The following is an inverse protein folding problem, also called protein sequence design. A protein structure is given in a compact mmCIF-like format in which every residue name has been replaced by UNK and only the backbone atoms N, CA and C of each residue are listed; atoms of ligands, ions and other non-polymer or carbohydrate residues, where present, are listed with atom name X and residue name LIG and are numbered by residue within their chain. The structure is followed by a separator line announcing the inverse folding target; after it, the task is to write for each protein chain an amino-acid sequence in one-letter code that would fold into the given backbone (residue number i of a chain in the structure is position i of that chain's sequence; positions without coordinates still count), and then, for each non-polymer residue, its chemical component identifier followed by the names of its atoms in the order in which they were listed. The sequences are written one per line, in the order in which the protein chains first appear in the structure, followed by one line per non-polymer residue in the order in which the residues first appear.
data_IF_217512188371
#
_entry.id   IF_217512188371
#
_cell.length_a   1.000
_cell.length_b   1.000
_cell.length_c   1.000
_cell.angle_alpha   90.00
_cell.angle_beta   90.00
_cell.angle_gamma   90.00
#
_symmetry.space_group_name_H-M   'P 1'
#
loop_
_entity.id
_entity.type
_entity.pdbx_description
1 polymer ?
#
# COMPACT_ATOMS: atom_id res chain seq x y z
N UNK A 1 36.45 66.74 -66.64
CA UNK A 1 34.91 66.92 -66.09
C UNK A 1 34.34 65.80 -66.01
N UNK A 2 33.31 65.48 -64.88
CA UNK A 2 32.49 65.95 -64.32
C UNK A 2 32.16 64.85 -62.79
N UNK A 3 31.88 66.05 -61.91
CA UNK A 3 31.65 65.61 -60.63
C UNK A 3 30.21 65.02 -60.63
N UNK A 4 30.06 64.17 -59.68
CA UNK A 4 28.84 63.71 -58.96
C UNK A 4 28.99 63.09 -58.02
N UNK A 5 28.91 63.90 -56.39
CA UNK A 5 28.57 63.49 -55.04
C UNK A 5 27.37 62.99 -55.16
N UNK A 6 27.03 61.87 -54.48
CA UNK A 6 26.00 61.76 -54.01
C UNK A 6 25.87 61.17 -52.29
N UNK A 7 25.69 62.56 -51.70
CA UNK A 7 25.51 62.40 -50.08
C UNK A 7 24.81 61.62 -49.52
N UNK A 8 25.12 60.83 -48.93
CA UNK A 8 24.55 59.67 -47.83
C UNK A 8 23.47 61.02 -46.49
N UNK A 9 22.46 60.93 -46.88
CA UNK A 9 21.90 61.95 -45.60
C UNK A 9 21.23 61.66 -44.52
N UNK A 10 21.60 61.81 -42.92
CA UNK A 10 20.99 61.44 -42.12
C UNK A 10 20.43 60.40 -41.83
N UNK A 11 18.71 60.82 -42.68
CA UNK A 11 17.52 60.32 -42.77
C UNK A 11 17.52 58.77 -43.42
N UNK A 12 18.48 58.06 -43.82
CA UNK A 12 18.65 56.71 -44.17
C UNK A 12 19.90 55.87 -43.41
N UNK A 13 20.33 56.61 -42.60
CA UNK A 13 20.91 55.90 -41.70
C UNK A 13 20.29 55.49 -40.20
N UNK A 14 18.81 55.98 -40.12
CA UNK A 14 18.11 56.01 -39.32
C UNK A 14 16.95 54.63 -39.33
N UNK A 15 17.45 54.49 -40.72
CA UNK A 15 15.95 53.88 -41.41
C UNK A 15 16.61 51.93 -41.12
N UNK A 16 17.91 51.89 -40.74
CA UNK A 16 18.32 50.44 -41.19
C UNK A 16 18.74 50.37 -39.65
N UNK A 17 18.53 51.09 -38.37
CA UNK A 17 18.79 50.50 -37.38
C UNK A 17 17.50 50.39 -36.22
N UNK A 18 16.40 49.81 -36.86
CA UNK A 18 15.07 49.35 -36.34
C UNK A 18 14.13 48.30 -36.16
N UNK A 19 15.35 46.92 -36.96
CA UNK A 19 15.10 45.32 -36.80
C UNK A 19 15.68 45.08 -35.46
N UNK A 20 16.65 45.65 -34.74
CA UNK A 20 17.45 44.25 -33.95
C UNK A 20 15.85 43.51 -33.35
N UNK A 21 15.49 42.91 -33.88
CA UNK A 21 14.88 41.68 -33.45
C UNK A 21 14.99 41.56 -32.05
N UNK A 22 14.54 41.98 -30.79
CA UNK A 22 14.92 41.44 -29.34
C UNK A 22 14.38 39.85 -29.19
N UNK A 23 15.27 38.81 -29.92
CA UNK A 23 15.50 38.02 -29.51
C UNK A 23 15.47 37.97 -28.13
N UNK A 24 14.08 37.44 -27.31
CA UNK A 24 14.11 37.35 -25.81
C UNK A 24 14.95 36.48 -25.77
N UNK A 25 16.38 36.17 -25.18
CA UNK A 25 17.23 35.04 -24.82
C UNK A 25 15.92 34.93 -23.91
N UNK A 26 14.93 33.55 -23.86
CA UNK A 26 14.35 33.07 -22.76
C UNK A 26 15.19 32.42 -21.85
N UNK A 27 16.32 32.83 -20.69
CA UNK A 27 17.13 32.70 -20.14
C UNK A 27 16.16 31.04 -19.45
N UNK A 28 17.23 30.40 -19.93
CA UNK A 28 16.60 29.02 -19.21
C UNK A 28 15.98 28.95 -17.85
N UNK A 29 15.04 29.09 -17.51
CA UNK A 29 14.20 28.74 -16.15
C UNK A 29 14.87 28.15 -15.39
N UNK A 30 15.73 28.22 -14.62
CA UNK A 30 16.83 27.56 -13.46
C UNK A 30 16.17 26.35 -12.90
N UNK A 31 16.12 25.32 -13.49
CA UNK A 31 15.10 24.25 -13.30
C UNK A 31 15.43 24.08 -11.66
N UNK A 32 14.66 23.89 -11.19
CA UNK A 32 14.39 23.70 -9.70
C UNK A 32 14.95 21.93 -9.65
N UNK A 33 16.15 22.57 -8.93
CA UNK A 33 17.23 21.17 -8.42
C UNK A 33 17.04 20.60 -7.12
N UNK A 34 16.11 21.30 -6.47
CA UNK A 34 15.54 21.55 -5.08
C UNK A 34 14.98 19.65 -5.15
N UNK A 35 15.34 18.90 -3.70
CA UNK A 35 14.80 17.49 -4.15
C UNK A 35 13.28 17.70 -3.95
N UNK A 36 12.74 16.57 -4.59
CA UNK A 36 11.13 16.46 -3.88
C UNK A 36 11.35 15.76 -2.64
N UNK A 37 10.77 15.71 -1.32
CA UNK A 37 10.60 15.58 -0.44
C UNK A 37 9.41 14.74 -0.14
N UNK A 38 9.19 14.04 0.18
CA UNK A 38 8.28 12.71 0.09
C UNK A 38 8.35 11.92 1.59
N UNK A 39 7.23 12.02 2.70
CA UNK A 39 6.80 11.55 3.78
C UNK A 39 6.54 9.83 3.87
N UNK A 40 7.68 9.56 4.55
CA UNK A 40 6.92 7.99 4.93
C UNK A 40 6.49 7.72 6.25
N UNK A 41 5.41 7.82 6.67
CA UNK A 41 4.42 7.90 8.45
C UNK A 41 4.03 6.08 7.83
N UNK A 42 5.21 5.68 8.45
CA UNK A 42 4.44 4.13 9.37
C UNK A 42 4.97 3.45 10.78
N UNK A 43 4.12 2.66 11.32
CA UNK A 43 4.40 2.59 12.39
C UNK A 43 5.74 1.58 12.53
N UNK A 44 6.49 2.22 13.11
CA UNK A 44 8.14 2.12 13.48
C UNK A 44 8.22 1.22 15.04
N UNK A 45 7.38 1.63 15.45
CA UNK A 45 7.40 1.40 16.48
C UNK A 45 5.63 0.91 16.90
N UNK A 46 5.48 0.08 18.72
CA UNK A 46 4.30 0.23 18.96
C UNK A 46 3.12 -1.35 18.61
N UNK A 47 3.93 -2.67 18.22
CA UNK A 47 3.13 -3.49 18.01
C UNK A 47 2.99 -3.86 16.18
N UNK A 48 2.87 -3.01 15.10
CA UNK A 48 2.58 -3.58 13.88
C UNK A 48 4.28 -2.61 13.20
N UNK A 49 5.42 -2.72 13.83
CA UNK A 49 6.72 -1.87 13.61
C UNK A 49 7.26 -3.16 12.74
N UNK A 50 7.13 -4.88 12.83
CA UNK A 50 6.72 -5.72 11.43
C UNK A 50 6.61 -4.93 9.72
N UNK A 51 5.02 -4.70 10.31
CA UNK A 51 4.70 -4.12 8.57
C UNK A 51 5.44 -2.83 8.23
N UNK A 52 5.25 -1.81 9.61
CA UNK A 52 6.01 -0.79 8.93
C UNK A 52 7.18 -0.65 8.37
N UNK A 53 8.44 -1.03 8.85
CA UNK A 53 9.18 -1.60 8.13
C UNK A 53 9.54 -2.11 6.98
N UNK A 54 8.51 -2.84 6.63
CA UNK A 54 8.03 -3.53 5.43
C UNK A 54 7.56 -2.31 4.24
N UNK A 55 6.51 -1.55 4.70
CA UNK A 55 6.18 -0.64 3.86
C UNK A 55 7.07 0.23 3.58
N UNK A 56 8.05 1.06 4.81
CA UNK A 56 8.87 2.05 4.72
C UNK A 56 10.24 1.63 3.25
N UNK A 57 10.47 -0.11 3.63
CA UNK A 57 11.24 -0.40 2.57
C UNK A 57 10.69 -0.99 1.08
N UNK A 58 9.31 -0.62 0.96
CA UNK A 58 8.54 -0.61 -0.27
C UNK A 58 8.80 0.84 -0.60
N UNK A 59 8.34 1.60 0.22
CA UNK A 59 8.27 3.17 -0.56
C UNK A 59 9.41 3.80 -0.72
N UNK A 60 11.07 3.53 0.00
CA UNK A 60 12.12 3.56 -0.25
C UNK A 60 12.78 2.96 -1.44
N UNK A 61 12.37 1.56 -1.87
CA UNK A 61 12.91 0.86 -3.19
C UNK A 61 12.68 1.69 -3.99
N UNK A 62 11.42 2.34 -4.35
CA UNK A 62 10.79 2.83 -5.25
C UNK A 62 11.31 4.03 -5.88
N UNK A 63 11.69 4.79 -4.26
CA UNK A 63 12.45 6.30 -4.31
C UNK A 63 13.70 6.07 -4.89
N UNK A 64 14.37 5.35 -4.43
CA UNK A 64 15.59 5.77 -4.64
C UNK A 64 16.16 4.53 -5.79
N UNK A 65 15.42 3.87 -6.22
CA UNK A 65 15.38 3.29 -7.94
C UNK A 65 15.39 4.57 -8.47
N UNK A 66 14.10 5.52 -8.85
CA UNK A 66 14.02 6.53 -9.26
C UNK A 66 15.12 7.53 -9.70
N UNK A 67 15.87 7.67 -7.88
CA UNK A 67 17.00 7.97 -7.80
C UNK A 67 17.90 7.83 -8.56
N UNK A 68 18.17 6.17 -8.23
CA UNK A 68 19.75 5.69 -9.31
C UNK A 68 19.03 5.96 -10.60
N UNK A 69 18.15 6.06 -11.54
CA UNK A 69 17.88 6.31 -12.49
C UNK A 69 17.36 7.86 -12.74
N UNK A 70 18.24 8.82 -12.18
CA UNK A 70 18.40 10.54 -12.71
C UNK A 70 17.29 11.30 -11.64
N UNK A 71 16.42 10.55 -11.02
CA UNK A 71 15.69 11.21 -10.22
C UNK A 71 14.37 11.70 -11.47
N UNK A 72 13.07 12.55 -11.05
CA UNK A 72 11.92 12.99 -11.98
C UNK A 72 12.20 14.48 -12.54
N UNK A 73 12.27 14.98 -13.51
CA UNK A 73 12.73 16.37 -14.18
C UNK A 73 13.94 16.51 -13.73
N UNK A 74 15.19 16.07 -13.22
CA UNK A 74 16.24 16.24 -12.62
C UNK A 74 16.20 16.76 -11.24
N UNK A 75 15.08 16.49 -11.26
CA UNK A 75 15.23 16.16 -9.42
C UNK A 75 14.97 14.77 -8.48
N UNK A 76 15.66 14.85 -7.77
CA UNK A 76 16.10 13.61 -6.60
C UNK A 76 15.03 13.74 -5.53
N UNK A 77 14.75 12.50 -5.44
CA UNK A 77 13.41 12.35 -3.90
C UNK A 77 14.12 12.33 -2.62
N UNK A 78 13.96 12.92 -1.85
CA UNK A 78 14.62 13.25 -0.33
C UNK A 78 13.27 12.18 0.72
N UNK A 79 13.84 11.42 1.21
CA UNK A 79 12.34 10.46 2.22
C UNK A 79 12.67 11.02 3.59
N UNK A 80 11.73 11.56 4.01
CA UNK A 80 11.52 11.96 5.57
C UNK A 80 10.35 11.06 6.17
N UNK A 81 11.30 10.42 6.89
CA UNK A 81 10.91 9.39 7.87
C UNK A 81 10.02 9.76 9.25
N UNK A 82 8.68 9.00 9.68
CA UNK A 82 7.92 9.16 10.87
C UNK A 82 6.96 8.07 11.47
N UNK A 83 7.30 8.03 12.85
CA UNK A 83 7.00 7.16 13.09
C UNK A 83 5.19 7.11 13.69
N UNK A 84 4.77 6.59 13.53
CA UNK A 84 2.83 6.88 13.75
C UNK A 84 2.77 6.12 15.31
N UNK A 85 3.94 5.04 16.03
CA UNK A 85 3.44 4.43 16.71
C UNK A 85 2.46 3.52 17.22
N UNK A 86 1.70 2.98 16.30
CA UNK A 86 0.38 2.26 16.44
C UNK A 86 -0.32 3.54 16.78
N UNK A 87 -0.40 4.58 16.94
CA UNK A 87 -1.06 5.55 17.70
C UNK A 87 -2.19 6.26 16.98
N UNK A 88 -3.16 6.66 16.89
CA UNK A 88 -3.51 7.90 16.07
C UNK A 88 -3.35 8.69 16.46
N UNK A 89 -3.28 9.64 17.69
CA UNK A 89 -2.96 10.68 18.32
C UNK A 89 -1.58 11.14 17.51
N UNK A 90 -0.20 10.27 17.71
CA UNK A 90 1.13 10.57 17.36
C UNK A 90 0.87 10.33 15.78
N UNK A 91 0.47 9.73 14.85
CA UNK A 91 0.06 9.70 13.50
C UNK A 91 -0.70 10.83 13.60
N UNK A 92 -1.62 11.90 13.74
CA UNK A 92 -1.76 13.48 13.69
C UNK A 92 -0.93 14.33 13.47
N UNK A 93 -0.39 13.90 14.87
CA UNK A 93 0.71 15.23 15.17
C UNK A 93 2.30 14.86 14.28
N UNK A 94 2.71 13.63 13.92
CA UNK A 94 3.54 13.56 12.96
C UNK A 94 3.02 13.77 11.34
N UNK A 95 1.67 13.46 10.80
CA UNK A 95 1.48 13.95 9.61
C UNK A 95 1.02 15.53 9.36
N UNK A 96 1.18 16.23 10.35
CA UNK A 96 1.24 17.87 10.72
C UNK A 96 2.63 18.24 10.70
N UNK A 97 3.72 17.68 11.14
CA UNK A 97 4.67 17.97 10.84
C UNK A 97 5.55 17.68 9.62
N UNK A 98 5.53 16.49 9.12
CA UNK A 98 5.04 16.40 7.46
C UNK A 98 4.72 17.44 6.77
N UNK A 99 4.11 17.78 6.93
CA UNK A 99 2.85 19.07 6.00
C UNK A 99 4.05 20.36 6.51
N UNK A 100 3.95 20.88 7.85
CA UNK A 100 4.07 21.84 8.05
C UNK A 100 5.70 22.15 7.99
N UNK A 101 6.26 21.22 8.94
CA UNK A 101 7.67 21.36 8.77
C UNK A 101 8.61 21.06 8.11
N UNK A 102 8.40 19.88 7.53
CA UNK A 102 9.05 19.36 6.41
C UNK A 102 8.64 19.57 5.16
N UNK A 103 7.44 20.39 4.98
CA UNK A 103 7.26 20.72 3.61
C UNK A 103 6.68 19.65 2.45
N UNK A 104 6.81 18.44 2.71
CA UNK A 104 6.92 17.23 2.11
C UNK A 104 5.68 17.50 0.62
N UNK A 105 5.75 17.03 -0.04
CA UNK A 105 5.25 16.92 -1.59
C UNK A 105 3.78 15.43 -1.31
N UNK A 106 4.18 14.12 -0.86
CA UNK A 106 2.99 13.28 -0.59
C UNK A 106 3.06 12.78 0.51
N UNK A 107 2.37 12.01 1.15
CA UNK A 107 2.99 11.00 2.56
C UNK A 107 2.49 9.78 2.16
N UNK A 108 3.02 8.84 2.53
CA UNK A 108 3.24 6.91 1.88
C UNK A 108 2.77 6.61 2.99
N UNK A 109 1.93 6.21 3.49
CA UNK A 109 1.19 5.15 5.18
C UNK A 109 0.01 5.68 5.41
N UNK A 110 -0.65 5.87 6.63
CA UNK A 110 0.38 4.99 7.62
C UNK A 110 -0.54 3.07 7.29
N UNK A 111 -0.61 2.50 8.17
CA UNK A 111 -0.83 1.12 8.39
C UNK A 111 -2.49 0.93 8.61
N UNK A 112 -2.78 1.13 10.12
CA UNK A 112 -4.02 1.00 10.32
C UNK A 112 -5.02 1.88 9.69
N UNK A 113 -6.35 1.42 9.38
CA UNK A 113 -7.53 2.15 9.06
C UNK A 113 -7.88 3.53 10.08
N UNK A 114 -7.58 2.89 11.67
CA UNK A 114 -7.84 4.21 12.42
C UNK A 114 -6.88 5.53 12.30
N UNK A 115 -5.66 5.29 12.09
CA UNK A 115 -4.68 6.36 12.07
C UNK A 115 -5.01 6.96 10.40
N UNK A 116 -5.27 6.20 9.67
CA UNK A 116 -6.10 6.88 8.35
C UNK A 116 -7.31 7.80 8.34
N UNK A 117 -8.01 7.64 9.37
CA UNK A 117 -9.22 8.10 9.39
C UNK A 117 -9.18 9.17 10.64
N UNK A 118 -8.24 8.86 11.37
CA UNK A 118 -7.79 10.08 12.38
C UNK A 118 -7.28 11.51 11.91
N UNK A 119 -6.45 11.12 10.17
CA UNK A 119 -5.44 11.44 9.76
C UNK A 119 -6.18 12.24 8.63
N UNK A 120 -6.93 12.48 8.38
CA UNK A 120 -8.26 12.20 6.92
C UNK A 120 -8.20 13.71 7.29
N UNK A 121 -8.70 14.58 8.15
CA UNK A 121 -9.15 15.86 7.94
C UNK A 121 -7.80 16.79 8.05
N UNK A 122 -6.60 16.48 8.62
CA UNK A 122 -5.77 17.17 8.34
C UNK A 122 -4.72 17.09 6.57
N UNK A 123 -5.13 15.79 6.12
CA UNK A 123 -4.70 15.02 4.83
C UNK A 123 -5.47 16.17 3.86
N UNK A 124 -7.24 16.16 3.92
CA UNK A 124 -7.86 17.19 3.00
C UNK A 124 -7.64 18.55 3.07
N UNK A 125 -7.28 18.99 4.11
CA UNK A 125 -7.44 20.29 4.49
C UNK A 125 -6.16 21.07 3.81
N UNK A 126 -5.31 20.07 4.16
CA UNK A 126 -3.41 20.63 3.49
C UNK A 126 -3.62 19.99 2.04
N UNK A 127 -4.73 19.82 1.60
CA UNK A 127 -4.73 19.37 -0.10
C UNK A 127 -3.78 17.94 -0.03
N UNK A 128 -3.11 17.39 0.21
CA UNK A 128 -2.04 16.73 0.77
C UNK A 128 -2.11 15.09 0.57
N UNK A 129 -1.40 14.72 -1.03
CA UNK A 129 -1.48 13.69 -1.53
C UNK A 129 -1.50 12.33 -0.68
N UNK A 130 -2.22 11.75 0.05
CA UNK A 130 -1.82 10.35 0.84
C UNK A 130 -1.97 9.32 0.26
N UNK A 131 -0.76 8.42 0.09
CA UNK A 131 -0.60 7.16 -0.59
C UNK A 131 -0.85 6.20 0.36
N UNK A 132 -1.75 5.14 0.40
CA UNK A 132 -2.35 4.31 1.37
C UNK A 132 -2.16 3.05 0.24
N UNK A 133 -1.23 2.01 0.86
CA UNK A 133 -0.78 1.23 0.58
C UNK A 133 -1.30 -0.45 1.68
N UNK A 134 -2.33 0.44 2.35
CA UNK A 134 -2.35 -1.04 3.52
C UNK A 134 -4.22 -1.53 3.16
N UNK A 135 -4.25 -2.75 3.09
CA UNK A 135 -5.51 -3.53 2.95
C UNK A 135 -6.54 -3.31 3.91
N UNK A 136 -7.88 -2.93 3.33
CA UNK A 136 -8.79 -2.08 4.31
C UNK A 136 -10.24 -2.55 3.85
N UNK A 137 -11.27 -2.31 4.86
CA UNK A 137 -12.61 -2.61 4.80
C UNK A 137 -13.68 -1.81 3.98
N UNK A 138 -12.66 -0.98 2.91
CA UNK A 138 -13.30 0.15 2.31
C UNK A 138 -13.94 1.04 2.80
N UNK A 139 -15.00 2.28 1.62
CA UNK A 139 -15.84 3.01 2.03
C UNK A 139 -14.73 4.41 2.15
N UNK A 140 -13.64 4.63 1.67
CA UNK A 140 -12.84 5.61 1.59
C UNK A 140 -13.18 6.16 0.21
N UNK A 141 -13.27 7.64 0.61
CA UNK A 141 -13.97 8.24 -0.73
C UNK A 141 -13.62 9.44 -0.67
N UNK A 142 -12.27 10.12 -1.20
CA UNK A 142 -11.19 11.54 -0.90
C UNK A 142 -10.61 11.31 -2.10
N UNK A 143 -10.69 13.10 -2.23
CA UNK A 143 -9.96 13.50 -3.96
C UNK A 143 -8.33 13.33 -3.52
N UNK A 144 -8.03 13.19 -2.25
CA UNK A 144 -6.61 12.92 -1.51
C UNK A 144 -6.33 11.82 -1.10
N UNK A 145 -6.75 10.86 -0.80
CA UNK A 145 -6.21 9.60 -0.96
C UNK A 145 -6.04 8.65 -1.71
N UNK A 146 -4.92 8.41 -2.04
CA UNK A 146 -4.62 6.93 -3.11
C UNK A 146 -4.82 5.63 -2.49
N UNK A 147 -5.75 4.79 -2.86
CA UNK A 147 -5.13 3.70 -2.19
C UNK A 147 -5.19 2.04 -3.24
N UNK A 148 -3.93 1.69 -2.62
CA UNK A 148 -3.30 0.49 -3.51
C UNK A 148 -3.47 -0.89 -2.11
N UNK A 149 -5.14 -0.83 -2.08
CA UNK A 149 -5.30 -1.83 -1.01
C UNK A 149 -6.33 -2.57 -1.52
N UNK A 150 -6.21 -4.39 -1.15
CA UNK A 150 -7.50 -4.74 -1.15
C UNK A 150 -8.24 -4.64 -0.36
N UNK A 151 -9.94 -4.98 -1.00
CA UNK A 151 -10.82 -4.57 -0.15
C UNK A 151 -11.89 -6.11 0.17
N UNK A 152 -12.72 -6.10 1.07
CA UNK A 152 -13.62 -7.58 1.12
C UNK A 152 -14.08 -8.24 -0.56
N UNK A 153 -14.32 -7.39 -1.31
CA UNK A 153 -14.82 -8.07 -2.77
C UNK A 153 -12.84 -8.53 -3.25
N UNK A 154 -12.50 -7.97 -3.01
CA UNK A 154 -10.63 -8.83 -3.25
C UNK A 154 -10.40 -9.88 -2.43
N UNK A 155 -10.50 -10.20 -1.32
CA UNK A 155 -9.93 -10.94 -0.04
C UNK A 155 -11.42 -11.67 0.01
N UNK A 156 -12.22 -11.03 0.78
CA UNK A 156 -13.41 -11.71 1.47
C UNK A 156 -14.01 -12.84 0.41
N UNK A 157 -14.84 -12.18 0.04
CA UNK A 157 -15.84 -12.52 -1.71
C UNK A 157 -15.04 -13.92 -2.36
N UNK A 158 -13.52 -13.99 -2.35
CA UNK A 158 -13.21 -15.29 -3.11
C UNK A 158 -12.97 -16.39 -2.33
N UNK A 159 -12.24 -15.66 -1.12
CA UNK A 159 -12.13 -16.54 0.04
C UNK A 159 -12.84 -17.48 0.89
N UNK A 160 -14.37 -16.81 0.67
CA UNK A 160 -15.42 -17.94 1.68
C UNK A 160 -15.82 -18.67 0.69
N UNK A 161 -15.96 -18.24 -1.10
CA UNK A 161 -16.28 -18.42 -2.16
C UNK A 161 -15.31 -20.45 -2.27
N UNK A 162 -14.35 -20.02 -1.88
CA UNK A 162 -13.02 -21.18 -1.98
C UNK A 162 -13.26 -22.52 -0.30
N UNK A 163 -13.72 -21.30 0.44
CA UNK A 163 -13.64 -22.62 1.66
C UNK A 163 -14.87 -22.77 1.87
N UNK A 164 -15.79 -22.40 1.14
CA UNK A 164 -17.47 -23.07 0.71
C UNK A 164 -17.24 -24.29 0.01
N UNK A 165 -16.71 -24.41 -1.11
CA UNK A 165 -16.54 -25.22 -2.05
C UNK A 165 -15.34 -26.76 -1.68
N UNK A 166 -14.12 -25.80 -0.92
CA UNK A 166 -12.97 -26.88 -0.34
C UNK A 166 -12.88 -27.09 0.98
N UNK A 167 -13.57 -26.56 1.58
CA UNK A 167 -13.33 -26.72 3.48
C UNK A 167 -14.41 -27.15 4.29
N UNK A 168 -15.42 -26.39 3.84
CA UNK A 168 -17.17 -26.30 4.29
C UNK A 168 -17.21 -25.33 4.88
N UNK A 169 -18.57 -24.89 5.40
CA UNK A 169 -19.27 -23.45 5.68
C UNK A 169 -19.69 -23.35 7.09
N UNK A 170 -18.78 -23.83 8.55
CA UNK A 170 -19.47 -23.00 9.33
C UNK A 170 -17.74 -22.25 9.91
N UNK A 171 -17.89 -21.88 10.63
CA UNK A 171 -16.78 -20.40 10.95
C UNK A 171 -17.06 -20.27 12.26
N UNK A 172 -15.74 -19.62 12.64
CA UNK A 172 -15.26 -19.15 14.25
C UNK A 172 -14.66 -18.17 13.49
N UNK A 173 -15.04 -16.55 14.18
CA UNK A 173 -14.08 -15.46 13.94
C UNK A 173 -13.06 -14.87 15.10
N UNK A 174 -12.32 -14.15 14.72
CA UNK A 174 -10.87 -13.72 16.17
C UNK A 174 -10.19 -12.80 14.97
N UNK A 175 -10.68 -11.63 16.06
CA UNK A 175 -10.36 -10.33 15.46
C UNK A 175 -9.30 -9.22 16.51
N UNK A 176 -8.49 -8.40 15.81
CA UNK A 176 -8.35 -7.30 17.14
C UNK A 176 -9.07 -6.36 17.17
N UNK A 177 -9.67 -5.79 18.51
CA UNK A 177 -10.74 -4.93 18.53
C UNK A 177 -10.69 -3.44 18.38
N UNK A 178 -10.82 -3.39 16.41
CA UNK A 178 -10.77 -2.28 16.01
C UNK A 178 -11.55 -1.76 14.60
N UNK A 179 -11.86 -1.04 14.14
CA UNK A 179 -12.54 -0.49 13.14
C UNK A 179 -12.07 -1.95 11.91
N UNK A 180 -10.57 -1.71 11.35
CA UNK A 180 -10.54 -3.12 9.99
C UNK A 180 -11.11 -4.35 10.92
N UNK A 181 -10.83 -5.26 11.30
CA UNK A 181 -11.43 -6.37 11.62
C UNK A 181 -12.39 -6.43 11.79
N UNK A 182 -13.18 -5.58 12.72
CA UNK A 182 -14.87 -5.51 12.65
C UNK A 182 -15.65 -5.53 11.61
N UNK A 183 -14.89 -4.65 10.74
CA UNK A 183 -15.75 -4.33 9.37
C UNK A 183 -15.67 -5.53 8.05
N UNK A 184 -14.24 -6.25 8.37
CA UNK A 184 -13.72 -7.08 7.38
C UNK A 184 -14.90 -8.79 8.00
N UNK A 185 -14.79 -9.08 9.30
CA UNK A 185 -15.82 -10.18 9.71
C UNK A 185 -17.34 -9.65 9.20
N UNK A 186 -17.42 -8.45 9.46
CA UNK A 186 -19.11 -8.26 9.10
C UNK A 186 -19.47 -8.41 7.68
N UNK A 187 -18.18 -8.58 6.87
CA UNK A 187 -18.38 -8.75 5.10
C UNK A 187 -18.25 -10.26 5.29
N UNK A 188 -17.43 -10.63 6.14
CA UNK A 188 -17.46 -12.46 5.94
C UNK A 188 -18.49 -12.83 6.45
N UNK A 189 -19.18 -12.06 7.33
CA UNK A 189 -20.61 -13.27 7.91
C UNK A 189 -21.44 -13.01 6.76
N UNK A 190 -21.52 -11.43 6.18
CA UNK A 190 -22.61 -11.18 5.01
C UNK A 190 -22.42 -12.72 4.27
N UNK A 191 -21.08 -12.36 3.05
CA UNK A 191 -20.73 -13.01 2.57
C UNK A 191 -21.45 -14.79 2.67
N UNK A 192 -20.90 -15.84 3.69
CA UNK A 192 -21.15 -16.91 4.38
C UNK A 192 -22.74 -16.67 4.33
N UNK A 193 -23.31 -15.96 5.09
CA UNK A 193 -24.69 -16.38 5.19
C UNK A 193 -25.26 -16.25 3.67
N UNK A 194 -25.06 -15.24 2.71
CA UNK A 194 -25.66 -15.53 1.42
C UNK A 194 -24.99 -17.12 0.75
N UNK A 195 -23.96 -18.08 1.10
CA UNK A 195 -24.18 -18.93 1.04
C UNK A 195 -24.37 -20.46 1.40
N UNK A 196 -25.17 -19.73 1.95
CA UNK A 196 -26.16 -20.76 3.40
C UNK A 196 -25.20 -21.25 4.51
N UNK A 197 -23.93 -20.59 4.46
CA UNK A 197 -23.21 -21.17 5.73
C UNK A 197 -23.27 -20.16 7.79
N UNK A 198 -22.72 -20.89 7.93
CA UNK A 198 -23.08 -20.38 9.75
C UNK A 198 -21.47 -20.26 10.29
N UNK A 199 -22.21 -18.76 11.07
CA UNK A 199 -20.75 -18.40 12.18
C UNK A 199 -21.51 -18.93 13.29
N UNK A 200 -20.45 -19.75 14.09
CA UNK A 200 -20.45 -20.45 15.40
C UNK A 200 -20.21 -19.23 16.59
N UNK A 201 -19.50 -18.40 15.98
CA UNK A 201 -19.05 -17.22 17.29
C UNK A 201 -18.28 -16.52 16.26
N UNK A 202 -17.96 -15.31 17.47
CA UNK A 202 -17.30 -14.24 16.64
C UNK A 202 -16.65 -13.17 17.95
N UNK A 203 -15.18 -13.17 18.35
CA UNK A 203 -14.71 -12.49 19.03
C UNK A 203 -13.33 -11.60 18.60
N UNK A 204 -13.63 -10.40 19.83
CA UNK A 204 -12.34 -9.30 19.10
C UNK A 204 -11.82 -9.25 21.21
N UNK A 205 -10.24 -9.34 20.62
CA UNK A 205 -9.24 -9.17 21.32
C UNK A 205 -8.65 -7.52 22.07
N UNK A 206 -8.35 -7.18 22.67
CA UNK A 206 -7.70 -5.91 22.84
C UNK A 206 -6.38 -5.81 22.18
N UNK A 207 -5.73 -5.07 21.95
CA UNK A 207 -4.19 -4.34 21.74
C UNK A 207 -3.37 -5.41 22.86
N UNK A 208 -2.36 -5.47 22.47
CA UNK A 208 -1.59 -6.48 23.29
C UNK A 208 -1.83 -7.36 23.89
N UNK A 209 -2.85 -8.46 23.48
CA UNK A 209 -3.67 -9.34 24.26
C UNK A 209 -1.82 -10.30 23.94
N UNK A 210 -1.74 -11.51 24.85
CA UNK A 210 -0.84 -12.66 25.43
C UNK A 210 -1.19 -13.66 25.54
N UNK A 211 -2.64 -13.80 25.93
CA UNK A 211 -3.09 -15.56 26.30
C UNK A 211 -4.71 -15.07 25.78
N UNK A 212 -3.83 -16.17 24.80
CA UNK A 212 -5.67 -16.48 24.22
C UNK A 212 -6.57 -17.81 24.72
N UNK A 213 -5.70 -18.14 25.79
CA UNK A 213 -6.49 -19.69 26.20
C UNK A 213 -7.82 -20.01 26.58
N UNK A 214 -8.67 -18.62 26.83
CA UNK A 214 -10.30 -18.54 26.59
C UNK A 214 -11.27 -18.71 25.26
N UNK A 215 -10.36 -18.24 24.15
CA UNK A 215 -10.90 -17.78 23.06
C UNK A 215 -10.55 -19.24 22.25
N UNK A 216 -9.53 -19.73 22.40
CA UNK A 216 -9.01 -21.87 21.94
C UNK A 216 -10.24 -22.38 22.77
N UNK A 217 -10.20 -22.43 24.02
CA UNK A 217 -11.18 -23.24 24.13
C UNK A 217 -12.74 -23.05 23.73
N UNK A 218 -13.04 -21.88 23.71
CA UNK A 218 -14.57 -21.31 22.92
C UNK A 218 -14.94 -21.76 21.20
N UNK A 219 -13.27 -21.83 20.07
CA UNK A 219 -13.61 -22.26 19.51
C UNK A 219 -13.44 -23.90 19.63
N UNK A 220 -12.37 -24.13 20.44
CA UNK A 220 -12.57 -25.89 20.18
C UNK A 220 -14.47 -26.43 20.80
N UNK A 221 -15.17 -25.89 21.73
CA UNK A 221 -16.19 -25.82 21.82
C UNK A 221 -17.06 -26.01 21.27
N UNK A 222 -17.27 -25.10 20.14
CA UNK A 222 -17.88 -24.45 18.80
C UNK A 222 -17.84 -25.96 17.91
N UNK A 223 -17.05 -26.71 17.51
CA UNK A 223 -16.94 -27.98 17.05
C UNK A 223 -16.56 -27.07 15.54
N UNK A 224 -16.56 -26.02 15.34
CA UNK A 224 -16.19 -25.87 14.04
C UNK A 224 -14.98 -26.09 12.99
N UNK A 225 -14.85 -26.47 11.99
CA UNK A 225 -13.73 -27.10 11.11
C UNK A 225 -12.81 -25.41 10.71
N UNK A 226 -13.36 -24.53 10.50
CA UNK A 226 -12.64 -23.08 10.06
C UNK A 226 -12.39 -22.36 10.98
N UNK A 227 -11.42 -21.63 11.44
CA UNK A 227 -11.34 -20.32 11.96
C UNK A 227 -10.56 -19.31 11.47
N UNK A 228 -11.56 -17.78 11.45
CA UNK A 228 -10.98 -16.86 10.63
C UNK A 228 -10.29 -15.64 11.09
N UNK A 229 -8.88 -15.62 11.11
CA UNK A 229 -8.36 -14.98 11.88
C UNK A 229 -7.82 -13.29 11.16
N UNK A 230 -8.18 -12.38 11.92
CA UNK A 230 -8.33 -11.21 11.45
C UNK A 230 -6.89 -10.46 12.47
N UNK A 231 -6.70 -11.00 13.83
CA UNK A 231 -5.94 -10.22 14.52
C UNK A 231 -4.43 -9.81 13.90
N UNK A 232 -4.01 -8.54 14.18
CA UNK A 232 -2.89 -7.42 14.06
C UNK A 232 -1.83 -7.95 14.81
N UNK A 233 -0.45 -8.21 13.99
CA UNK A 233 0.76 -7.61 14.60
C UNK A 233 1.49 -8.86 15.37
N UNK A 234 2.00 -8.34 16.47
CA UNK A 234 2.64 -9.25 17.11
C UNK A 234 1.71 -9.92 18.19
N UNK A 235 0.20 -9.61 18.29
CA UNK A 235 -0.45 -10.25 19.09
C UNK A 235 -1.14 -11.60 17.93
N UNK A 236 -0.94 -11.31 16.33
CA UNK A 236 -1.19 -12.55 15.94
C UNK A 236 -0.32 -13.81 15.61
N UNK A 237 1.17 -13.50 15.80
CA UNK A 237 1.78 -14.44 15.80
C UNK A 237 1.66 -15.32 17.14
N UNK A 238 1.24 -14.78 18.39
CA UNK A 238 1.16 -15.27 19.61
C UNK A 238 -0.19 -16.44 19.32
N UNK A 239 -1.60 -15.58 19.27
CA UNK A 239 -2.98 -16.47 18.46
C UNK A 239 -2.40 -17.92 17.92
N UNK A 240 -1.21 -17.79 16.66
CA UNK A 240 -1.17 -18.88 16.29
C UNK A 240 -0.37 -20.46 16.78
N UNK A 241 0.81 -19.49 17.41
CA UNK A 241 1.56 -20.15 18.39
C UNK A 241 0.93 -21.07 19.50
N UNK A 242 0.04 -20.41 19.93
CA UNK A 242 -0.81 -20.77 21.18
C UNK A 242 -1.81 -22.11 20.53
N UNK A 243 -2.72 -21.57 19.11
CA UNK A 243 -3.66 -22.26 18.41
C UNK A 243 -2.50 -23.78 17.94
N UNK A 244 -1.50 -23.81 17.86
CA UNK A 244 -0.75 -24.51 17.27
C UNK A 244 0.20 -25.47 19.02
N UNK A 245 0.30 -24.86 19.67
CA UNK A 245 0.54 -25.19 20.96
C UNK A 245 -0.72 -26.18 21.58
N UNK A 246 -1.60 -25.84 21.17
CA UNK A 246 -3.30 -26.71 21.32
C UNK A 246 -3.80 -27.62 20.60
N UNK A 247 -2.63 -27.86 19.51
CA UNK A 247 -2.54 -29.40 18.47
C UNK A 247 -3.79 -28.56 17.74
N UNK A 248 -4.55 -27.68 17.57
CA UNK A 248 -6.04 -27.19 17.17
C UNK A 248 -4.79 -26.77 15.46
N UNK A 249 -4.14 -26.29 15.48
CA UNK A 249 -3.87 -26.71 13.57
C UNK A 249 -3.93 -27.71 12.94
N UNK A 250 -3.96 -29.54 13.67
CA UNK A 250 -4.40 -30.36 13.33
C UNK A 250 -5.48 -30.71 12.78
N UNK A 251 -6.62 -30.21 13.42
CA UNK A 251 -7.86 -30.83 13.10
C UNK A 251 -8.56 -29.52 12.81
N UNK A 252 -8.71 -28.04 12.60
CA UNK A 252 -8.96 -26.92 12.50
C UNK A 252 -8.74 -25.72 11.19
N UNK A 253 -9.12 -26.10 10.23
CA UNK A 253 -8.71 -24.82 9.24
C UNK A 253 -8.21 -23.43 9.72
N UNK A 254 -7.21 -22.84 9.26
CA UNK A 254 -7.24 -21.27 9.83
C UNK A 254 -7.07 -20.60 8.77
N UNK A 255 -8.27 -19.63 8.01
CA UNK A 255 -8.30 -18.50 7.02
C UNK A 255 -7.69 -17.50 7.80
N UNK A 256 -6.50 -17.08 7.67
CA UNK A 256 -6.12 -15.61 8.25
C UNK A 256 -5.87 -14.43 6.90
N UNK A 257 -6.59 -13.47 7.43
CA UNK A 257 -6.74 -11.62 6.36
C UNK A 257 -5.84 -11.34 6.94
N UNK A 258 -4.41 -10.77 5.71
CA UNK A 258 -3.17 -10.20 5.73
C UNK A 258 -1.94 -11.43 6.43
N UNK A 259 -2.15 -12.33 6.50
CA UNK A 259 -1.31 -12.99 6.59
C UNK A 259 -0.07 -13.16 5.51
N UNK A 260 1.05 -13.25 5.63
CA UNK A 260 1.67 -13.10 4.70
C UNK A 260 3.58 -13.58 5.40
N UNK A 261 4.70 -13.55 4.29
CA UNK A 261 5.78 -13.48 4.78
C UNK A 261 6.36 -13.07 6.62
N UNK A 262 5.95 -11.69 6.36
CA UNK A 262 6.23 -11.15 7.58
C UNK A 262 5.52 -11.99 8.80
N UNK A 263 4.65 -12.55 8.95
CA UNK A 263 4.40 -13.34 10.00
C UNK A 263 5.22 -14.55 9.50
N UNK A 264 5.10 -14.89 8.86
CA UNK A 264 6.07 -16.27 8.84
C UNK A 264 7.60 -16.20 9.47
N UNK A 265 7.76 -15.13 9.38
CA UNK A 265 9.45 -14.62 9.86
C UNK A 265 9.22 -15.01 11.28
N UNK A 266 8.07 -14.84 12.13
CA UNK A 266 8.09 -15.08 13.78
C UNK A 266 7.60 -16.63 14.10
N UNK A 267 7.27 -17.77 13.18
CA UNK A 267 6.65 -18.21 13.19
C UNK A 267 7.94 -19.84 12.91
N UNK A 268 7.23 -20.67 13.38
CA UNK A 268 7.85 -21.96 12.91
C UNK A 268 7.60 -22.41 11.78
N UNK A 269 7.69 -23.38 10.84
CA UNK A 269 6.99 -24.16 9.90
C UNK A 269 5.76 -24.98 10.26
N UNK A 270 5.68 -26.06 11.42
CA UNK A 270 4.70 -26.43 12.06
C UNK A 270 4.07 -25.66 12.55
N UNK A 271 3.76 -24.08 12.87
CA UNK A 271 3.46 -23.20 13.60
C UNK A 271 2.15 -22.95 12.53
N UNK A 272 2.93 -22.46 11.58
CA UNK A 272 2.13 -21.78 10.23
C UNK A 272 1.86 -23.07 9.38
N UNK A 273 1.62 -24.63 9.46
CA UNK A 273 0.85 -25.07 8.07
C UNK A 273 -0.11 -25.19 8.05
N UNK A 274 -0.27 -24.85 6.90
CA UNK A 274 -1.84 -25.09 6.70
C UNK A 274 -2.88 -23.60 6.82
N UNK A 275 -1.86 -22.44 7.59
CA UNK A 275 -3.19 -21.20 7.12
C UNK A 275 -3.03 -20.71 5.62
N UNK A 276 -4.17 -20.60 5.26
CA UNK A 276 -4.96 -20.17 4.26
C UNK A 276 -4.71 -18.62 4.74
N UNK A 277 -4.26 -17.90 2.99
CA UNK A 277 -4.42 -16.41 3.25
C UNK A 277 -5.18 -16.09 1.35
N UNK A 278 -6.19 -15.01 1.20
CA UNK A 278 -6.15 -14.60 0.30
C UNK A 278 -4.56 -13.46 0.46
N UNK A 279 -4.28 -12.62 -0.67
CA UNK A 279 -2.63 -12.28 -0.80
C UNK A 279 -2.98 -11.79 -2.10
N UNK A 280 -2.19 -10.13 -2.75
CA UNK A 280 -2.24 -9.60 -3.94
C UNK A 280 -0.69 -10.16 -4.38
N UNK A 281 0.10 -10.61 -3.45
CA UNK A 281 1.70 -10.87 -3.83
C UNK A 281 1.81 -11.75 -2.48
N UNK A 282 3.28 -13.08 -3.00
CA UNK A 282 3.72 -13.53 -2.32
C UNK A 282 5.73 -14.18 -2.72
N UNK A 283 5.95 -14.10 -1.94
CA UNK A 283 7.55 -14.15 -2.48
C UNK A 283 7.61 -15.43 -3.24
N UNK A 284 6.75 -16.69 -3.18
CA UNK A 284 7.03 -17.95 -3.52
C UNK A 284 6.66 -17.65 -5.43
N UNK A 285 6.40 -16.31 -5.74
CA UNK A 285 6.09 -16.47 -7.13
C UNK A 285 7.03 -16.16 -8.27
N UNK A 286 6.93 -16.71 -8.99
CA UNK A 286 8.61 -16.80 -10.15
C UNK A 286 8.41 -16.25 -11.59
N UNK A 287 7.41 -15.07 -11.47
CA UNK A 287 7.11 -14.47 -12.25
C UNK A 287 8.12 -13.39 -12.52
N UNK A 288 8.83 -13.07 -13.52
CA UNK A 288 9.60 -11.79 -14.27
C UNK A 288 9.39 -10.62 -13.16
N UNK A 289 8.16 -9.93 -12.56
CA UNK A 289 8.10 -9.11 -11.97
C UNK A 289 8.33 -9.36 -10.69
N UNK A 290 7.52 -10.81 -10.23
CA UNK A 290 8.07 -10.63 -8.95
C UNK A 290 9.79 -11.08 -8.53
N UNK A 291 10.70 -11.68 -9.48
CA UNK A 291 11.38 -12.18 -9.20
C UNK A 291 13.00 -10.77 -9.50
N UNK A 292 12.23 -9.83 -10.19
CA UNK A 292 12.68 -8.14 -10.47
C UNK A 292 12.55 -7.72 -9.10
N UNK A 293 10.99 -7.67 -8.26
CA UNK A 293 10.52 -6.58 -7.22
C UNK A 293 11.89 -7.86 -5.54
N UNK A 294 11.84 -8.97 -5.90
CA UNK A 294 13.09 -9.53 -5.28
C UNK A 294 14.46 -9.51 -5.01
N UNK A 295 14.59 -9.06 -6.25
CA UNK A 295 16.16 -8.82 -6.93
C UNK A 295 16.33 -7.55 -5.97
N UNK A 296 15.71 -6.54 -6.81
CA UNK A 296 15.44 -5.03 -6.04
C UNK A 296 16.08 -4.70 -4.30
N UNK A 297 14.93 -6.15 -3.55
CA UNK A 297 15.05 -5.49 -2.32
C UNK A 297 16.08 -6.00 -1.92
N UNK A 298 16.57 -7.66 -2.64
CA UNK A 298 17.77 -8.00 -1.98
C UNK A 298 18.69 -6.65 -2.23
N UNK A 299 19.33 -6.67 -3.24
CA UNK A 299 20.12 -5.51 -3.38
C UNK A 299 20.03 -4.39 -2.68
N UNK A 300 19.23 -3.90 -1.94
CA UNK A 300 18.98 -2.36 -1.53
C UNK A 300 19.30 -2.68 0.07
N UNK A 301 18.43 -4.01 0.58
CA UNK A 301 18.57 -4.15 1.80
C UNK A 301 19.10 -5.52 2.27
N UNK A 302 19.94 -6.30 1.50
CA UNK A 302 20.05 -7.76 2.07
C UNK A 302 19.45 -8.85 1.39
N UNK A 303 19.92 -9.47 1.81
CA UNK A 303 19.21 -11.01 0.67
C UNK A 303 18.24 -11.53 2.03
N UNK A 304 18.28 -11.14 3.09
CA UNK A 304 17.39 -11.84 4.61
C UNK A 304 16.52 -10.54 4.43
N UNK A 305 16.07 -9.89 3.56
CA UNK A 305 14.95 -8.71 3.94
C UNK A 305 13.40 -9.17 2.85
N UNK A 306 12.88 -9.39 3.75
CA UNK A 306 11.37 -9.46 4.13
C UNK A 306 10.72 -9.04 2.82
N UNK A 307 10.35 -9.69 1.16
CA UNK A 307 9.74 -9.34 0.18
C UNK A 307 8.13 -9.89 0.06
N UNK A 308 7.05 -9.78 0.96
CA UNK A 308 5.99 -9.57 1.42
C UNK A 308 4.77 -8.58 0.14
N UNK A 309 3.79 -8.75 0.37
CA UNK A 309 2.13 -8.31 0.05
C UNK A 309 2.49 -7.08 0.42
N UNK A 310 3.33 -6.26 1.81
CA UNK A 310 3.23 -4.94 2.06
C UNK A 310 4.39 -4.28 1.40
N UNK A 311 4.98 -4.86 1.35
CA UNK A 311 6.45 -4.47 0.10
C UNK A 311 5.80 -4.13 -0.90
N UNK A 312 5.63 -5.19 -1.79
CA UNK A 312 4.86 -5.06 -3.27
C UNK A 312 3.99 -4.29 -3.38
N UNK A 313 3.09 -3.50 -2.56
CA UNK A 313 1.94 -2.70 -2.45
C UNK A 313 2.35 -1.00 -2.28
N UNK A 314 3.27 -0.58 -1.12
CA UNK A 314 3.92 0.52 -1.02
C UNK A 314 5.05 0.88 -2.29
N UNK A 315 5.69 -0.71 -3.12
CA UNK A 315 6.56 -0.16 -3.98
C UNK A 315 5.86 0.44 -5.27
N UNK A 316 4.65 -0.26 -5.45
CA UNK A 316 3.54 -0.64 -6.61
C UNK A 316 3.20 1.01 -6.18
N UNK A 317 2.78 1.27 -5.27
CA UNK A 317 1.39 2.76 -5.15
C UNK A 317 2.78 3.83 -5.34
N UNK A 318 4.00 3.94 -4.46
CA UNK A 318 5.07 5.27 -5.04
C UNK A 318 5.13 5.09 -6.00
N UNK A 319 5.58 4.29 -6.90
CA UNK A 319 5.58 4.53 -8.77
C UNK A 319 4.95 4.99 -9.03
N UNK A 320 3.49 4.56 -8.90
CA UNK A 320 2.18 5.38 -9.14
C UNK A 320 2.27 6.57 -9.10
N UNK A 321 2.84 7.10 -8.19
CA UNK A 321 3.13 8.38 -7.23
C UNK A 321 4.23 9.15 -8.38
N UNK A 322 5.36 8.79 -8.22
CA UNK A 322 6.30 8.83 -9.34
C UNK A 322 6.13 9.01 -10.50
N UNK A 323 5.27 8.15 -11.20
CA UNK A 323 4.45 8.59 -12.58
C UNK A 323 3.85 9.85 -12.60
N UNK A 324 2.79 9.73 -11.86
CA UNK A 324 1.88 10.70 -11.23
C UNK A 324 2.82 12.05 -11.61
N UNK A 325 3.86 12.39 -10.93
CA UNK A 325 4.35 13.56 -10.67
C UNK A 325 5.33 13.87 -12.44
N UNK A 326 5.72 12.63 -13.17
CA UNK A 326 6.37 12.74 -14.67
C UNK A 326 5.03 13.47 -15.62
N UNK A 327 3.97 12.84 -15.36
CA UNK A 327 2.65 13.13 -16.44
C UNK A 327 2.07 14.80 -15.76
N UNK A 328 2.15 15.44 -14.38
CA UNK A 328 2.05 16.31 -14.09
C UNK A 328 3.58 17.17 -14.48
N UNK A 329 4.18 17.07 -15.09
CA UNK A 329 5.56 17.83 -15.10
C UNK A 329 5.95 18.68 -13.96
N UNK A 330 5.79 18.52 -12.69
CA UNK A 330 5.61 19.23 -11.82
C UNK A 330 5.34 18.36 -10.17
N UNK A 331 5.91 18.79 -9.60
CA UNK A 331 6.06 18.47 -7.64
C UNK A 331 4.64 18.75 -6.92
N UNK A 332 3.50 19.57 -7.96
CA UNK A 332 2.22 20.64 -7.32
C UNK A 332 1.63 19.31 -7.06
N UNK A 333 0.84 19.68 -5.45
CA UNK A 333 0.36 18.54 -5.08
C UNK A 333 -1.29 18.26 -5.65
N UNK A 334 -1.91 19.34 -5.79
CA UNK A 334 -3.17 19.24 -7.04
C UNK A 334 -3.01 18.35 -8.13
N UNK A 335 -1.79 19.57 -8.96
CA UNK A 335 -1.55 18.58 -10.20
C UNK A 335 -0.97 17.27 -10.21
N UNK A 336 -0.05 16.38 -9.32
CA UNK A 336 0.32 14.85 -8.89
C UNK A 336 -0.90 14.01 -8.60
N UNK A 337 -1.92 15.12 -7.69
CA UNK A 337 -2.90 14.49 -7.39
C UNK A 337 -4.34 13.97 -8.57
N UNK A 338 -4.23 14.81 -9.58
CA UNK A 338 -4.87 14.09 -10.88
C UNK A 338 -4.20 13.63 -11.99
N UNK A 339 -2.91 14.02 -11.49
CA UNK A 339 -1.97 13.09 -12.96
C UNK A 339 -1.88 11.64 -12.58
N UNK A 340 -2.05 11.12 -11.76
CA UNK A 340 -1.32 9.90 -11.14
C UNK A 340 -2.67 8.88 -10.99
N UNK A 341 -3.94 9.17 -11.76
CA UNK A 341 -4.66 8.08 -11.48
C UNK A 341 -5.43 7.75 -13.10
N UNK A 342 -6.10 6.91 -13.56
CA UNK A 342 -5.88 5.88 -14.60
C UNK A 342 -4.89 5.74 -15.24
N UNK A 343 -4.10 4.74 -14.35
CA UNK A 343 -2.88 4.07 -14.93
C UNK A 343 -2.91 2.97 -14.88
N UNK A 344 -2.30 1.91 -15.15
CA UNK A 344 -1.64 0.82 -15.37
C UNK A 344 -0.34 0.67 -14.84
N UNK A 345 0.51 -0.20 -14.31
CA UNK A 345 1.58 -0.49 -13.95
C UNK A 345 1.80 -1.81 -13.86
N UNK A 346 2.87 -2.23 -13.45
CA UNK A 346 2.87 -3.99 -12.92
C UNK A 346 3.76 -3.64 -11.72
N UNK A 347 2.85 -4.37 -10.66
CA UNK A 347 3.58 -4.49 -9.50
C UNK A 347 4.50 -5.80 -9.46
N UNK A 348 4.79 -6.60 -8.57
CA UNK A 348 4.93 -7.68 -7.79
C UNK A 348 4.53 -9.18 -8.50
N UNK A 349 2.81 -8.87 -9.14
CA UNK A 349 2.35 -9.94 -9.30
C UNK A 349 1.50 -9.54 -10.67
N UNK A 350 2.02 -8.66 -11.28
CA UNK A 350 1.17 -8.62 -12.97
C UNK A 350 1.05 -6.90 -12.92
N UNK A 351 0.06 -7.17 -13.78
CA UNK A 351 -0.26 -5.70 -14.24
C UNK A 351 -1.11 -5.23 -13.24
N UNK A 352 -1.61 -4.31 -12.78
CA UNK A 352 -2.83 -3.46 -11.52
C UNK A 352 -2.86 -2.04 -12.56
N UNK A 353 -4.60 -1.56 -12.04
CA UNK A 353 -5.08 -0.23 -12.49
C UNK A 353 -5.37 0.23 -11.53
N UNK A 354 -4.89 1.82 -11.85
CA UNK A 354 -5.55 2.46 -10.64
C UNK A 354 -6.99 3.78 -11.29
N UNK A 355 -8.03 2.96 -10.54
CA UNK A 355 -8.95 3.86 -11.23
C UNK A 355 -9.13 5.37 -11.03
N UNK A 356 -9.54 6.12 -11.41
CA UNK A 356 -10.00 7.60 -11.83
C UNK A 356 -11.56 7.56 -10.89
N UNK A 357 -12.23 6.63 -11.24
CA UNK A 357 -13.46 6.86 -10.58
C UNK A 357 -13.37 7.31 -8.91
N UNK A 358 -12.82 6.61 -8.18
CA UNK A 358 -12.44 6.21 -6.80
C UNK A 358 -11.38 6.39 -6.19
N UNK A 359 -10.32 6.31 -7.32
CA UNK A 359 -8.64 6.10 -6.64
C UNK A 359 -8.31 5.17 -5.93
N UNK A 360 -8.96 4.20 -5.99
CA UNK A 360 -8.68 2.16 -6.00
C UNK A 360 -8.16 1.57 -6.49
N UNK A 361 -7.40 0.57 -6.08
CA UNK A 361 -6.29 -0.09 -7.69
C UNK A 361 -7.44 -1.76 -7.93
N UNK A 362 -7.46 -1.72 -9.01
CA UNK A 362 -7.91 -3.47 -9.45
C UNK A 362 -6.30 -4.15 -9.44
N UNK A 363 -6.72 -5.30 -8.99
CA UNK A 363 -5.76 -6.04 -7.91
C UNK A 363 -5.90 -6.98 -8.61
N UNK A 364 -4.45 -8.13 -8.68
CA UNK A 364 -4.44 -9.28 -9.03
C UNK A 364 -4.24 -9.98 -7.49
N UNK A 365 -5.15 -10.96 -7.41
CA UNK A 365 -5.74 -11.62 -6.32
C UNK A 365 -5.30 -13.40 -6.25
N UNK A 366 -4.55 -13.82 -5.01
CA UNK A 366 -4.04 -15.27 -5.47
C UNK A 366 -4.78 -15.56 -4.11
N UNK A 367 -4.99 -16.97 -3.48
CA UNK A 367 -5.53 -17.37 -2.45
C UNK A 367 -4.01 -18.60 -2.66
N UNK A 368 -3.73 -18.20 -1.27
CA UNK A 368 -2.04 -18.92 -1.13
C UNK A 368 -2.53 -19.93 0.34
N UNK A 369 -1.48 -20.65 0.44
CA UNK A 369 -1.32 -21.57 1.91
C UNK A 369 0.13 -21.15 2.63
N UNK A 370 0.59 -21.37 3.74
CA UNK A 370 1.51 -22.02 4.35
C UNK A 370 1.69 -23.53 4.15
N UNK A 371 3.19 -23.67 3.61
CA UNK A 371 3.64 -24.62 3.45
C UNK A 371 4.68 -24.64 3.78
N UNK A 372 5.07 -25.47 4.31
CA UNK A 372 7.14 -25.57 4.84
C UNK A 372 7.71 -24.34 5.09
N UNK A 373 7.03 -23.22 5.74
CA UNK A 373 7.63 -22.05 5.97
C UNK A 373 7.75 -20.97 4.81
N UNK A 374 6.72 -21.16 4.16
CA UNK A 374 6.31 -20.14 2.67
C UNK A 374 5.15 -20.13 2.22
N UNK A 375 4.67 -18.89 2.00
CA UNK A 375 3.84 -19.16 1.33
C UNK A 375 3.10 -19.73 -0.14
N UNK A 376 2.49 -20.92 -0.60
CA UNK A 376 2.59 -21.05 -1.85
C UNK A 376 1.55 -21.00 -2.18
N UNK A 377 0.74 -20.81 -3.76
CA UNK A 377 -0.34 -20.11 -4.48
C UNK A 377 -0.79 -21.82 -4.55
N UNK A 378 -2.32 -21.56 -4.18
CA UNK A 378 -2.97 -22.72 -4.41
C UNK A 378 -3.97 -22.35 -5.62
N UNK A 379 -4.46 -20.82 -5.84
CA UNK A 379 -5.09 -20.51 -6.74
C UNK A 379 -4.81 -18.89 -7.43
N UNK A 380 -4.52 -18.78 -8.64
CA UNK A 380 -4.37 -17.61 -9.31
C UNK A 380 -6.16 -17.10 -9.59
N UNK A 381 -6.79 -15.89 -9.59
CA UNK A 381 -8.20 -15.37 -9.33
C UNK A 381 -7.89 -14.44 -10.24
N UNK A 382 -6.97 -14.22 -10.96
CA UNK A 382 -6.71 -12.55 -11.67
C UNK A 382 -6.59 -11.51 -11.22
N UNK A 383 -7.01 -10.49 -12.39
CA UNK A 383 -7.38 -9.22 -11.74
C UNK A 383 -8.62 -8.84 -11.29
N UNK A 384 -9.34 -9.00 -10.03
CA UNK A 384 -10.30 -8.47 -9.60
C UNK A 384 -10.63 -6.89 -9.49
N UNK A 385 -11.34 -6.10 -9.81
CA UNK A 385 -11.86 -4.79 -9.70
C UNK A 385 -13.43 -4.87 -8.78
N UNK A 386 -12.70 -3.86 -7.25
CA UNK A 386 -13.95 -4.32 -6.14
C UNK A 386 -14.85 -2.71 -7.02
N UNK A 387 -16.03 -2.89 -6.01
CA UNK A 387 -16.88 -1.90 -6.03
C UNK A 387 -16.49 -0.49 -5.82
N UNK A 388 -17.16 0.32 -6.57
CA UNK A 388 -16.79 2.16 -6.51
C UNK A 388 -17.03 2.23 -4.93
N UNK A 389 -16.21 3.42 -4.36
CA UNK A 389 -15.90 3.29 -2.81
C UNK A 389 -16.24 4.43 -2.60
N UNK A 390 -17.30 5.27 -3.96
CA UNK A 390 -17.47 6.67 -3.67
C UNK A 390 -18.85 6.91 -4.03
N UNK A 391 -19.80 5.73 -4.21
CA UNK A 391 -21.52 5.30 -4.58
C UNK A 391 -22.15 4.55 -4.95
#
# INVERSE_FOLDING_TARGET
MTNLGSGLTRRRLLAAGGAAAVAGLAAPALANTDPIRVGVLQPLTGGLDALGVQGLNGATLALLDANDSGGVNGRMFEIVQADTATDPKTCVERANDLIRRENVSAIIGPVTSANRDAMRPTIERAKMPLLYATDYEGGVCSRYITCYSALPDHWVTPMVAYANEMIGNSFYLVGSDYVWPRKMNAAFVAQVSQLGGTVAGEEYTPWGAKDFTATLRKISDSEVKTVVVSIAGADAVTFVKQFAAAGMNKEIRMIFFGFSENYLAGLSPDESEGILAPTNFTSSLTSEDAENLKGLTAKRFGTDAIVSNTVDAHWTLTRMYIEGIRRAGSDDKEAVTDAMVDQSIRSGNGEVYLRASDRHTDLNVLIAQAQGGKMEVLKDLGRISAANQCG
#
